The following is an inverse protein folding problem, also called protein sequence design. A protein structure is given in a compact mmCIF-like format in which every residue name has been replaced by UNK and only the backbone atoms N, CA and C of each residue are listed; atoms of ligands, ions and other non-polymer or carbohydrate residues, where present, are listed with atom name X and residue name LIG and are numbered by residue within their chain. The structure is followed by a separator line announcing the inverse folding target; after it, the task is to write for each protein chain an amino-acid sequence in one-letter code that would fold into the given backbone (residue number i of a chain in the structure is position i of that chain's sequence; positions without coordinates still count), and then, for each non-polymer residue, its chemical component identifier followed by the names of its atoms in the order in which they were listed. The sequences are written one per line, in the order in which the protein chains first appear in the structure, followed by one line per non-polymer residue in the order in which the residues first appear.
data_IF_983588499546
#
_entry.id   IF_983588499546
#
_cell.length_a   1.000
_cell.length_b   1.000
_cell.length_c   1.000
_cell.angle_alpha   90.00
_cell.angle_beta   90.00
_cell.angle_gamma   90.00
#
_symmetry.space_group_name_H-M   'P 1'
#
loop_
_entity.id
_entity.type
_entity.pdbx_description
1 polymer ?
#
# COMPACT_ATOMS: atom_id res chain seq x y z
N UNK A 1 -30.24 13.58 0.37
CA UNK A 1 -30.91 12.58 0.75
C UNK A 1 -29.77 11.90 2.06
N UNK A 2 -28.84 10.90 1.26
CA UNK A 2 -28.47 9.76 1.72
C UNK A 2 -27.17 10.62 2.70
N UNK A 3 -26.64 11.56 2.13
CA UNK A 3 -25.28 12.47 2.99
C UNK A 3 -26.14 13.02 4.19
N UNK A 4 -26.88 14.19 4.04
CA UNK A 4 -27.53 14.71 5.32
C UNK A 4 -28.37 13.71 5.62
N UNK A 5 -28.80 12.44 5.92
CA UNK A 5 -28.96 11.24 7.02
C UNK A 5 -27.74 11.20 7.48
N UNK A 6 -26.80 10.61 6.88
CA UNK A 6 -25.32 10.21 7.52
C UNK A 6 -25.26 11.44 8.67
N UNK A 7 -24.72 12.49 8.37
CA UNK A 7 -24.48 13.76 8.89
C UNK A 7 -25.34 13.46 9.92
N UNK A 8 -26.71 13.34 10.16
CA UNK A 8 -27.86 13.94 11.19
C UNK A 8 -27.41 12.43 11.84
N UNK A 9 -26.98 11.46 11.82
CA UNK A 9 -26.86 10.17 12.28
C UNK A 9 -25.58 10.23 13.23
N UNK A 10 -24.46 10.97 12.39
CA UNK A 10 -23.20 11.31 13.50
C UNK A 10 -23.48 12.13 14.16
N UNK A 11 -24.40 13.87 14.10
CA UNK A 11 -24.68 14.17 15.29
C UNK A 11 -25.36 13.29 16.31
N UNK A 12 -26.47 12.66 16.17
CA UNK A 12 -27.48 11.91 16.88
C UNK A 12 -26.40 10.79 17.48
N UNK A 13 -25.48 10.21 17.20
CA UNK A 13 -24.27 9.15 18.19
C UNK A 13 -23.29 10.48 19.07
N UNK A 14 -22.97 11.65 18.35
CA UNK A 14 -22.16 12.66 19.29
C UNK A 14 -23.02 12.90 20.58
N UNK A 15 -24.21 13.72 20.35
CA UNK A 15 -24.84 13.72 21.44
C UNK A 15 -25.15 12.28 22.64
N UNK A 16 -25.67 10.93 22.01
CA UNK A 16 -25.68 9.84 23.04
C UNK A 16 -24.53 9.54 23.55
N UNK A 17 -23.20 10.30 23.30
CA UNK A 17 -21.69 9.78 23.71
C UNK A 17 -21.49 10.81 24.79
N UNK A 18 -22.07 12.31 24.64
CA UNK A 18 -22.45 13.43 26.12
C UNK A 18 -23.10 12.93 26.58
N UNK A 19 -24.24 12.40 26.57
CA UNK A 19 -25.11 11.87 27.41
C UNK A 19 -24.53 10.78 28.75
N UNK A 20 -23.63 9.96 27.90
CA UNK A 20 -22.90 8.79 28.79
C UNK A 20 -21.87 9.31 30.01
N UNK A 21 -21.26 10.66 29.14
CA UNK A 21 -19.92 11.35 29.54
C UNK A 21 -20.40 12.05 31.06
N UNK A 22 -21.67 11.78 31.68
CA UNK A 22 -21.68 12.67 33.48
C UNK A 22 -21.59 13.83 34.17
N UNK A 23 -21.29 14.51 33.18
CA UNK A 23 -20.43 15.84 32.53
C UNK A 23 -22.24 16.98 32.85
N UNK A 24 -23.65 16.55 32.51
CA UNK A 24 -24.46 17.49 32.47
C UNK A 24 -25.87 16.67 33.48
N UNK A 25 -26.21 17.90 33.64
CA UNK A 25 -27.11 17.39 34.85
C UNK A 25 -28.60 16.87 34.50
N UNK A 26 -29.32 16.78 35.06
CA UNK A 26 -30.84 16.16 34.71
C UNK A 26 -31.62 16.84 33.46
N UNK A 27 -31.88 18.42 33.59
CA UNK A 27 -32.40 19.31 33.14
C UNK A 27 -32.04 19.27 31.14
N UNK A 28 -30.15 19.09 31.38
CA UNK A 28 -29.29 19.41 30.48
C UNK A 28 -29.46 17.53 29.78
N UNK A 29 -29.78 16.81 30.64
CA UNK A 29 -29.86 15.77 29.89
C UNK A 29 -31.14 15.41 29.08
N UNK A 30 -32.35 15.96 29.72
CA UNK A 30 -33.89 15.93 29.20
C UNK A 30 -33.79 16.67 27.74
N UNK A 31 -33.23 17.85 27.44
CA UNK A 31 -32.83 18.65 26.60
C UNK A 31 -32.61 18.12 25.37
N UNK A 32 -31.15 17.18 25.87
CA UNK A 32 -30.53 16.56 25.17
C UNK A 32 -31.30 15.25 24.41
N UNK A 33 -31.44 14.49 25.44
CA UNK A 33 -32.71 13.93 24.51
C UNK A 33 -33.69 14.09 23.52
N UNK A 34 -34.66 14.78 24.22
CA UNK A 34 -35.19 15.51 23.01
C UNK A 34 -35.13 16.23 21.75
N UNK A 35 -33.69 16.99 21.48
CA UNK A 35 -32.98 17.32 20.55
C UNK A 35 -32.51 15.69 19.85
N UNK A 36 -32.27 14.81 19.93
CA UNK A 36 -31.78 13.64 19.55
C UNK A 36 -33.45 13.00 19.14
N UNK A 37 -34.42 12.84 19.39
CA UNK A 37 -35.74 12.44 19.28
C UNK A 37 -36.20 13.46 18.11
N UNK A 38 -35.90 14.65 17.60
CA UNK A 38 -36.13 15.90 17.01
C UNK A 38 -35.36 15.37 15.82
N UNK A 39 -34.02 15.17 15.88
CA UNK A 39 -33.11 14.64 14.70
C UNK A 39 -33.63 13.54 14.21
N UNK A 40 -33.95 12.49 15.10
CA UNK A 40 -34.38 11.34 14.67
C UNK A 40 -35.67 11.05 13.61
N UNK A 41 -36.62 11.94 14.36
CA UNK A 41 -38.09 11.84 13.37
C UNK A 41 -37.49 12.86 12.06
N UNK A 42 -37.14 14.06 12.06
CA UNK A 42 -36.95 14.61 10.93
C UNK A 42 -35.95 14.28 9.79
N UNK A 43 -35.34 13.71 9.89
CA UNK A 43 -34.06 12.75 9.05
C UNK A 43 -34.50 11.27 8.77
N UNK A 44 -35.97 10.69 9.47
CA UNK A 44 -36.03 9.41 9.78
C UNK A 44 -34.40 8.36 9.57
N UNK A 45 -34.30 8.54 10.77
CA UNK A 45 -32.58 7.98 11.05
C UNK A 45 -33.62 7.14 12.67
N UNK A 46 -32.62 6.31 13.28
CA UNK A 46 -32.66 5.45 15.05
C UNK A 46 -31.32 5.11 14.75
N UNK A 47 -31.33 4.44 15.95
CA UNK A 47 -29.84 4.02 16.26
C UNK A 47 -29.22 3.09 15.57
N UNK A 48 -30.54 1.55 15.30
CA UNK A 48 -30.54 0.42 14.69
C UNK A 48 -29.71 0.94 12.85
N UNK A 49 -29.24 2.69 12.26
CA UNK A 49 -28.86 2.71 11.23
C UNK A 49 -27.64 2.73 11.13
N UNK A 50 -27.06 1.49 11.46
CA UNK A 50 -25.44 1.84 11.28
C UNK A 50 -24.74 1.57 10.34
N UNK A 51 -25.55 1.39 9.07
CA UNK A 51 -25.32 2.03 7.54
C UNK A 51 -24.54 2.85 7.14
N UNK A 52 -25.44 3.87 7.72
CA UNK A 52 -25.42 5.48 8.03
C UNK A 52 -24.15 5.83 8.95
N UNK A 53 -23.54 5.07 9.34
CA UNK A 53 -22.01 5.33 10.30
C UNK A 53 -21.28 6.34 9.55
N UNK A 54 -20.32 6.94 9.95
CA UNK A 54 -19.44 7.92 9.36
C UNK A 54 -18.13 6.75 9.60
N UNK A 55 -16.97 6.36 8.78
CA UNK A 55 -16.04 6.21 9.27
C UNK A 55 -15.39 6.49 10.37
N UNK A 56 -15.20 7.90 10.59
CA UNK A 56 -14.58 8.66 11.68
C UNK A 56 -15.68 9.21 12.35
N UNK A 57 -15.62 9.44 14.14
CA UNK A 57 -16.30 9.85 14.71
C UNK A 57 -16.39 11.73 14.47
N UNK A 58 -17.76 12.13 14.52
CA UNK A 58 -17.98 13.48 14.52
C UNK A 58 -17.09 14.50 14.84
N UNK A 59 -16.91 14.49 16.34
CA UNK A 59 -15.24 15.18 16.90
C UNK A 59 -14.32 14.95 15.76
N UNK A 60 -13.88 13.77 15.72
CA UNK A 60 -12.56 13.56 15.14
C UNK A 60 -12.49 14.27 14.08
N UNK A 61 -13.68 14.07 12.53
CA UNK A 61 -14.21 14.68 11.52
C UNK A 61 -13.79 16.43 11.72
N UNK A 62 -14.19 16.76 12.83
CA UNK A 62 -14.25 18.65 13.44
C UNK A 62 -12.74 18.63 13.49
N UNK A 63 -12.16 18.27 14.63
CA UNK A 63 -11.40 18.33 14.73
C UNK A 63 -9.82 17.98 13.68
N UNK A 64 -10.35 17.62 12.87
CA UNK A 64 -9.38 17.18 11.44
C UNK A 64 -9.18 18.78 10.62
N UNK A 65 -10.80 19.12 10.84
CA UNK A 65 -10.99 20.21 9.81
C UNK A 65 -10.42 21.69 10.70
N UNK A 66 -10.40 21.69 12.09
CA UNK A 66 -10.04 22.66 12.33
C UNK A 66 -8.35 22.33 12.17
N UNK A 67 -7.39 21.60 12.36
CA UNK A 67 -6.24 21.43 12.36
C UNK A 67 -5.56 21.87 10.35
N UNK A 68 -6.39 21.31 9.92
CA UNK A 68 -6.61 21.22 8.09
C UNK A 68 -6.51 23.15 7.96
N UNK A 69 -6.87 23.89 9.03
CA UNK A 69 -7.27 24.94 8.53
C UNK A 69 -6.59 25.89 9.35
N UNK A 70 -5.70 25.15 10.37
CA UNK A 70 -4.23 25.78 11.43
C UNK A 70 -5.19 26.77 12.25
N UNK A 71 -6.26 26.36 13.01
CA UNK A 71 -7.28 26.44 14.04
C UNK A 71 -6.63 25.74 15.13
N UNK A 72 -5.92 26.53 16.12
CA UNK A 72 -5.78 25.66 17.65
C UNK A 72 -7.02 25.23 17.66
N UNK A 73 -6.39 24.06 18.61
CA UNK A 73 -7.37 23.35 19.33
C UNK A 73 -7.92 23.41 20.55
N UNK A 74 -8.75 23.20 20.95
CA UNK A 74 -9.67 24.07 21.96
C UNK A 74 -7.98 23.38 23.29
N UNK A 75 -7.57 24.44 23.89
CA UNK A 75 -6.23 24.04 24.91
C UNK A 75 -6.51 23.24 26.39
N UNK A 76 -7.85 23.00 26.49
CA UNK A 76 -8.54 22.40 27.65
C UNK A 76 -7.93 21.43 27.40
N UNK A 77 -6.34 20.63 28.60
CA UNK A 77 -5.78 19.78 28.67
C UNK A 77 -6.89 18.81 29.19
N UNK A 78 -6.54 17.18 29.33
CA UNK A 78 -7.56 16.42 29.50
C UNK A 78 -7.73 16.43 31.50
N UNK A 79 -8.68 16.42 31.77
CA UNK A 79 -8.87 16.12 33.20
C UNK A 79 -7.35 14.71 33.39
N UNK A 80 -7.04 14.82 34.98
CA UNK A 80 -6.07 13.48 35.50
C UNK A 80 -6.73 12.78 35.30
N UNK A 81 -7.85 12.67 35.66
CA UNK A 81 -9.01 11.57 35.74
C UNK A 81 -9.18 10.63 33.93
N UNK A 82 -9.42 11.56 32.98
CA UNK A 82 -9.59 11.15 31.72
C UNK A 82 -8.12 11.04 31.47
N UNK A 83 -7.32 11.38 31.87
CA UNK A 83 -5.53 11.00 30.94
C UNK A 83 -5.50 9.79 31.95
N UNK A 84 -5.87 9.54 32.84
CA UNK A 84 -6.02 7.64 33.20
C UNK A 84 -6.35 6.95 32.67
N UNK A 85 -7.49 7.36 32.67
CA UNK A 85 -8.44 6.12 32.15
C UNK A 85 -8.35 5.83 30.46
N UNK A 86 -7.65 7.30 29.79
CA UNK A 86 -7.41 6.76 28.10
C UNK A 86 -5.47 6.14 28.54
N UNK A 87 -5.43 6.25 29.17
CA UNK A 87 -4.29 5.34 29.41
C UNK A 87 -4.32 3.63 30.11
N UNK A 88 -5.04 3.73 30.79
CA UNK A 88 -6.28 2.06 30.94
C UNK A 88 -6.42 1.47 29.60
N UNK A 89 -7.33 2.57 29.10
CA UNK A 89 -7.94 2.09 27.48
C UNK A 89 -6.51 1.50 26.39
N UNK A 90 -5.84 2.31 26.33
CA UNK A 90 -4.56 2.49 25.49
C UNK A 90 -4.09 1.19 25.51
N UNK A 91 -3.39 0.81 27.03
CA UNK A 91 -3.24 -0.58 27.53
C UNK A 91 -4.36 -1.33 27.05
N UNK A 92 -5.31 -1.40 27.49
CA UNK A 92 -6.78 -2.90 27.09
C UNK A 92 -6.17 -3.19 25.38
N UNK A 93 -6.60 -2.10 24.71
CA UNK A 93 -5.66 -2.11 23.46
C UNK A 93 -4.75 -2.99 23.10
N UNK A 94 -3.64 -2.53 23.30
CA UNK A 94 -2.36 -2.98 23.25
C UNK A 94 -2.75 -4.73 23.76
N UNK A 95 -3.44 -5.12 24.67
CA UNK A 95 -3.28 -6.18 24.88
C UNK A 95 -4.45 -7.06 23.81
N UNK A 96 -5.04 -6.25 23.06
CA UNK A 96 -6.06 -6.89 22.17
C UNK A 96 -5.57 -6.60 20.87
N UNK A 97 -4.07 -6.16 20.78
CA UNK A 97 -3.50 -5.82 19.59
C UNK A 97 -2.53 -7.68 19.85
N UNK A 98 -2.19 -7.55 21.18
CA UNK A 98 -1.30 -9.63 21.17
C UNK A 98 -2.13 -10.50 21.45
N UNK A 99 -3.36 -10.32 21.45
CA UNK A 99 -4.51 -11.35 21.37
C UNK A 99 -5.03 -11.41 19.96
N UNK A 100 -4.16 -10.48 18.73
CA UNK A 100 -4.88 -10.48 17.49
C UNK A 100 -6.10 -10.06 17.01
N UNK A 101 -7.10 -9.60 17.88
CA UNK A 101 -8.31 -8.89 18.50
C UNK A 101 -8.17 -7.30 17.94
N UNK A 102 -8.15 -7.19 16.70
CA UNK A 102 -7.63 -5.67 15.83
C UNK A 102 -8.93 -5.07 15.79
N UNK A 103 -10.29 -5.44 15.65
CA UNK A 103 -11.17 -4.68 16.17
C UNK A 103 -11.73 -4.34 17.06
N UNK A 104 -11.31 -4.59 18.56
CA UNK A 104 -11.24 -4.38 19.86
C UNK A 104 -10.27 -3.38 20.01
N UNK A 105 -8.91 -3.86 20.02
CA UNK A 105 -8.47 -2.88 20.01
C UNK A 105 -8.61 -1.33 19.07
N UNK A 106 -8.72 -1.14 18.17
CA UNK A 106 -9.62 0.12 17.27
C UNK A 106 -10.92 0.66 18.25
N UNK A 107 -11.69 -0.11 18.80
CA UNK A 107 -12.26 0.37 19.79
C UNK A 107 -11.98 1.16 20.72
N UNK A 108 -10.52 0.30 21.96
CA UNK A 108 -10.35 0.93 22.67
C UNK A 108 -9.25 2.19 22.62
N UNK A 109 -8.43 2.11 21.57
CA UNK A 109 -8.26 3.30 20.97
C UNK A 109 -8.87 4.59 20.66
N UNK A 110 -10.04 4.07 19.96
CA UNK A 110 -10.65 5.28 19.71
C UNK A 110 -11.17 5.90 20.97
N UNK A 111 -11.92 5.09 22.02
CA UNK A 111 -12.44 5.99 23.30
C UNK A 111 -11.25 6.48 23.84
N UNK A 112 -9.75 5.78 24.09
CA UNK A 112 -8.62 6.89 24.51
C UNK A 112 -7.99 7.85 23.48
N UNK A 113 -8.55 7.91 22.50
CA UNK A 113 -8.47 9.22 22.03
C UNK A 113 -9.54 10.34 22.37
N UNK A 114 -11.18 9.68 22.50
CA UNK A 114 -11.80 10.55 22.48
C UNK A 114 -11.59 11.71 24.25
N UNK A 115 -11.58 10.93 25.17
CA UNK A 115 -10.82 11.49 26.11
C UNK A 115 -9.50 12.64 26.10
N UNK A 116 -8.16 12.17 25.06
CA UNK A 116 -6.90 13.09 25.37
C UNK A 116 -7.12 12.92 23.68
N UNK A 117 -7.29 13.75 22.80
CA UNK A 117 -7.22 14.59 21.66
C UNK A 117 -5.59 14.91 21.13
N UNK A 118 -4.41 14.56 21.76
CA UNK A 118 -3.53 15.16 21.64
C UNK A 118 -2.77 14.52 21.80
N UNK A 119 -2.88 13.21 22.10
CA UNK A 119 -1.71 12.30 22.43
C UNK A 119 -1.57 11.66 21.23
N UNK A 120 -0.05 11.36 20.40
CA UNK A 120 0.09 10.93 19.35
C UNK A 120 0.16 10.01 19.25
N UNK A 121 0.71 8.82 20.27
CA UNK A 121 0.61 7.77 20.64
C UNK A 121 -0.67 6.99 20.11
N UNK A 122 -1.47 7.18 21.26
CA UNK A 122 -2.83 6.65 20.45
C UNK A 122 -3.70 6.68 19.06
N UNK A 123 -3.09 7.43 18.58
CA UNK A 123 -3.65 7.35 16.67
C UNK A 123 -3.02 6.53 16.62
N UNK A 124 -1.45 6.76 16.53
CA UNK A 124 -0.35 5.81 16.13
C UNK A 124 -0.55 4.49 16.45
N UNK A 125 -0.85 3.87 17.71
CA UNK A 125 -1.69 2.54 17.87
C UNK A 125 -2.54 2.41 17.22
N UNK A 126 -3.64 3.16 17.02
CA UNK A 126 -5.26 2.86 16.51
C UNK A 126 -4.60 2.47 14.39
N UNK A 127 -3.38 3.28 14.42
CA UNK A 127 -2.74 3.07 12.71
C UNK A 127 -2.64 1.61 12.84
N UNK A 128 -1.65 1.55 13.66
CA UNK A 128 -1.67 -0.54 13.51
C UNK A 128 -2.38 -1.33 13.26
N UNK A 129 -3.53 -0.80 14.20
CA UNK A 129 -4.51 -1.74 14.15
C UNK A 129 -5.37 -2.30 13.22
N UNK A 130 -5.47 -0.59 12.63
CA UNK A 130 -6.31 -0.54 11.05
C UNK A 130 -5.41 -1.20 9.95
N UNK A 131 -3.79 -1.17 10.26
CA UNK A 131 -3.13 -1.36 8.96
C UNK A 131 -3.38 -3.17 9.45
N UNK A 132 -3.27 -3.83 10.31
CA UNK A 132 -3.50 -5.49 10.48
C UNK A 132 -4.60 -5.56 10.12
N UNK A 133 -6.06 -4.60 10.10
CA UNK A 133 -7.44 -5.10 9.49
C UNK A 133 -7.53 -5.34 7.92
N UNK A 134 -6.51 -4.11 7.17
CA UNK A 134 -6.29 -3.73 5.77
C UNK A 134 -7.11 -2.34 4.88
N UNK A 135 -7.08 -1.76 6.56
CA UNK A 135 -7.91 -0.39 6.46
C UNK A 135 -6.92 0.80 6.74
N UNK A 136 -6.12 0.47 5.07
CA UNK A 136 -5.00 1.26 4.99
C UNK A 136 -5.10 2.78 5.26
N UNK A 137 -6.80 3.48 4.43
CA UNK A 137 -6.65 4.70 4.27
C UNK A 137 -6.80 5.50 5.66
N UNK A 138 -7.83 4.42 6.73
CA UNK A 138 -7.82 4.92 8.22
C UNK A 138 -6.56 4.89 8.82
N UNK A 139 -5.63 4.06 8.66
CA UNK A 139 -4.23 4.14 9.19
C UNK A 139 -3.50 5.22 8.75
N UNK A 140 -3.64 5.50 7.61
CA UNK A 140 -2.59 6.85 7.35
C UNK A 140 -3.22 8.01 7.92
N UNK A 141 -5.06 8.61 7.93
CA UNK A 141 -5.49 9.12 8.76
C UNK A 141 -4.80 9.39 10.05
N UNK A 142 -4.92 8.30 10.40
CA UNK A 142 -4.48 7.97 12.16
C UNK A 142 -2.70 8.58 12.37
N UNK A 143 -2.03 7.95 11.56
CA UNK A 143 -0.78 8.50 11.05
C UNK A 143 -0.79 10.09 10.69
N UNK A 144 -0.92 10.35 9.95
CA UNK A 144 -1.26 11.74 9.74
C UNK A 144 -1.32 12.99 10.84
N UNK A 145 -2.25 12.50 11.91
CA UNK A 145 -2.69 13.45 12.77
C UNK A 145 -1.83 12.97 13.65
N UNK A 146 -1.54 11.75 14.04
CA UNK A 146 0.03 11.28 15.15
C UNK A 146 1.18 12.42 14.40
N UNK A 147 1.29 12.65 13.80
CA UNK A 147 2.64 13.20 13.16
C UNK A 147 2.14 15.12 13.25
N UNK A 148 0.81 15.42 12.84
CA UNK A 148 0.58 16.87 13.39
C UNK A 148 0.88 16.91 14.82
N UNK A 149 0.26 16.33 15.70
CA UNK A 149 0.31 16.14 16.99
C UNK A 149 2.45 16.26 17.58
N UNK A 150 2.48 15.50 17.51
CA UNK A 150 4.25 14.97 17.37
C UNK A 150 4.90 14.99 15.91
N UNK A 151 5.33 15.85 16.08
CA UNK A 151 6.19 15.77 14.26
C UNK A 151 7.53 15.07 14.41
N UNK A 152 8.20 14.85 15.99
CA UNK A 152 9.37 13.93 16.11
C UNK A 152 8.62 12.45 16.58
N UNK A 153 7.93 12.01 16.24
CA UNK A 153 7.27 10.49 16.43
C UNK A 153 7.73 9.89 15.56
N UNK A 154 8.80 9.25 15.20
CA UNK A 154 9.06 8.61 14.79
C UNK A 154 8.85 6.83 14.23
N UNK A 155 7.92 6.66 14.69
CA UNK A 155 7.00 5.20 14.41
C UNK A 155 5.40 5.75 13.92
N UNK A 156 5.14 6.99 13.84
CA UNK A 156 3.81 7.11 13.29
C UNK A 156 4.57 7.55 11.37
N UNK A 157 5.45 8.13 11.28
CA UNK A 157 6.18 8.14 10.04
C UNK A 157 6.60 6.35 9.28
N UNK A 158 6.76 5.84 10.26
CA UNK A 158 7.82 4.37 10.15
C UNK A 158 6.28 3.47 9.54
N UNK A 159 5.01 4.01 10.05
CA UNK A 159 3.21 3.32 10.08
C UNK A 159 3.01 3.95 8.34
N UNK A 160 3.03 4.83 8.45
CA UNK A 160 2.22 6.04 6.89
C UNK A 160 3.18 4.85 5.85
N UNK A 161 4.66 4.85 6.25
CA UNK A 161 5.95 4.08 4.97
C UNK A 161 4.95 2.60 4.98
N UNK A 162 4.75 2.05 6.01
CA UNK A 162 4.04 0.63 5.68
C UNK A 162 2.23 0.67 5.03
N UNK A 163 1.83 1.47 5.71
CA UNK A 163 0.30 1.37 4.86
C UNK A 163 0.49 2.04 3.47
N UNK A 164 1.53 3.01 2.95
CA UNK A 164 1.44 3.44 2.01
C UNK A 164 2.05 2.12 0.63
N UNK A 165 3.01 1.32 1.54
CA UNK A 165 3.57 0.12 0.57
C UNK A 165 2.84 -0.64 0.43
N UNK A 166 1.90 -1.23 1.52
CA UNK A 166 0.33 -1.97 1.41
C UNK A 166 -0.18 -1.65 -0.21
N UNK A 167 -0.90 -0.29 0.14
CA UNK A 167 -1.00 0.28 -0.84
C UNK A 167 -0.79 0.55 -2.51
N UNK A 168 0.98 0.08 -2.62
CA UNK A 168 1.60 0.16 -3.51
C UNK A 168 2.23 1.35 -3.74
N UNK A 169 2.30 2.54 -3.12
CA UNK A 169 2.03 4.39 -3.04
C UNK A 169 3.81 4.17 -2.66
N UNK A 170 4.89 3.09 -3.81
CA UNK A 170 6.10 3.31 -3.19
C UNK A 170 7.08 4.90 -3.63
N UNK A 171 6.98 5.35 -3.85
CA UNK A 171 7.57 6.82 -3.99
C UNK A 171 7.34 7.40 -2.76
N UNK A 172 6.38 7.71 -2.19
CA UNK A 172 5.36 8.13 -0.87
C UNK A 172 6.32 7.20 0.24
N UNK A 173 5.66 6.07 -0.04
CA UNK A 173 6.17 5.11 1.69
C UNK A 173 7.89 5.74 1.65
N UNK A 174 8.68 5.51 0.05
CA UNK A 174 9.97 5.43 0.41
C UNK A 174 10.51 6.92 1.57
N UNK A 175 9.54 7.93 0.97
CA UNK A 175 10.09 9.28 1.76
C UNK A 175 9.48 9.47 3.12
N UNK A 176 8.33 8.82 3.64
CA UNK A 176 8.20 8.55 4.94
C UNK A 176 8.92 7.78 5.61
N UNK A 177 9.73 6.45 5.01
CA UNK A 177 10.97 5.83 5.21
C UNK A 177 11.98 6.57 6.02
N UNK A 178 12.11 7.17 5.04
CA UNK A 178 13.53 8.29 5.27
C UNK A 178 13.71 9.39 6.26
N UNK A 179 12.47 9.66 6.50
CA UNK A 179 11.88 10.74 7.39
C UNK A 179 11.87 9.86 9.06
N UNK A 180 11.37 9.14 9.15
CA UNK A 180 11.61 8.26 10.25
C UNK A 180 13.10 7.72 10.46
N UNK A 181 13.55 6.84 9.41
CA UNK A 181 15.59 6.96 10.10
C UNK A 181 16.04 8.43 10.19
N UNK A 182 15.48 9.64 9.59
CA UNK A 182 16.14 10.63 10.43
C UNK A 182 15.90 10.93 11.89
N UNK A 183 14.73 10.56 12.23
CA UNK A 183 14.41 10.63 13.46
C UNK A 183 14.89 9.46 14.62
N UNK A 184 14.56 8.11 14.00
CA UNK A 184 15.36 7.20 14.52
C UNK A 184 16.15 6.25 13.59
N UNK A 185 17.87 6.55 13.16
CA UNK A 185 18.49 6.06 12.08
C UNK A 185 18.78 4.42 12.90
N UNK A 186 18.91 4.06 13.66
CA UNK A 186 19.61 2.46 14.02
C UNK A 186 18.01 1.70 14.14
N UNK A 187 16.63 2.14 13.81
CA UNK A 187 15.38 1.41 13.41
C UNK A 187 15.96 0.17 12.25
N UNK A 188 16.13 -0.74 12.60
CA UNK A 188 16.65 -2.18 11.56
C UNK A 188 15.09 -1.97 10.79
N UNK A 189 13.86 -1.94 10.91
CA UNK A 189 12.52 -2.56 10.87
C UNK A 189 12.18 -1.05 9.84
N UNK A 190 12.53 -0.09 9.92
CA UNK A 190 12.73 1.24 9.25
C UNK A 190 13.77 0.88 7.67
N UNK A 191 14.84 0.67 7.91
CA UNK A 191 15.95 0.47 6.71
C UNK A 191 15.60 -0.84 6.28
N UNK A 192 15.12 -2.02 6.62
CA UNK A 192 14.17 -2.92 5.70
C UNK A 192 12.82 -3.41 5.16
N UNK A 193 12.39 -2.08 5.15
CA UNK A 193 10.83 -1.68 4.95
C UNK A 193 11.27 -0.46 3.76
N UNK A 194 12.18 0.19 3.76
CA UNK A 194 13.08 1.12 2.80
C UNK A 194 13.75 -0.11 1.49
N UNK A 195 14.42 -0.68 1.57
CA UNK A 195 14.64 -1.24 0.78
C UNK A 195 13.36 -2.14 0.41
N UNK A 196 12.74 -2.38 0.66
CA UNK A 196 11.73 -3.31 0.43
C UNK A 196 10.69 -2.35 -0.70
N UNK A 197 10.65 -0.92 -0.05
CA UNK A 197 9.69 -0.46 -0.80
C UNK A 197 10.90 0.34 -2.05
N UNK A 198 11.77 0.41 -2.20
CA UNK A 198 12.48 0.73 -3.51
C UNK A 198 12.71 -0.41 -4.17
N UNK A 199 12.81 -1.92 -3.85
CA UNK A 199 12.89 -2.78 -4.72
C UNK A 199 11.76 -2.96 -5.68
N UNK A 200 10.32 -2.67 -4.77
CA UNK A 200 9.36 -3.04 -5.74
C UNK A 200 8.80 -1.30 -6.54
N UNK A 201 9.47 -0.89 -5.93
CA UNK A 201 9.65 0.67 -6.91
C UNK A 201 10.44 0.46 -8.44
N UNK A 202 11.51 -0.09 -8.17
CA UNK A 202 12.52 -0.32 -9.31
C UNK A 202 11.54 -1.11 -10.33
N UNK A 203 10.83 -2.70 -9.87
CA UNK A 203 10.09 -3.71 -10.18
C UNK A 203 8.66 -3.33 -10.89
N UNK A 204 8.02 -1.96 -10.53
CA UNK A 204 7.06 -0.98 -11.12
C UNK A 204 7.43 -0.32 -11.98
N UNK A 205 8.80 -0.11 -12.51
CA UNK A 205 9.37 0.79 -13.45
C UNK A 205 9.80 0.10 -14.72
N UNK A 206 10.07 -1.14 -14.42
CA UNK A 206 10.56 -2.51 -15.27
C UNK A 206 9.92 -3.63 -14.95
N UNK A 207 8.95 -4.17 -16.24
CA UNK A 207 8.54 -4.03 -17.54
C UNK A 207 7.49 -3.58 -18.15
N UNK A 208 6.86 -1.89 -18.17
CA UNK A 208 6.39 -1.65 -19.53
C UNK A 208 6.40 -0.52 -20.12
N UNK A 209 7.53 -0.05 -19.81
CA UNK A 209 8.21 1.43 -20.39
C UNK A 209 8.32 1.33 -21.77
N UNK A 210 7.15 -0.05 -22.89
CA UNK A 210 7.33 0.42 -24.10
C UNK A 210 5.42 -0.22 -24.66
N UNK A 211 5.29 0.58 -25.03
CA UNK A 211 3.76 0.20 -25.20
C UNK A 211 2.82 -0.91 -26.11
N UNK A 212 4.09 -1.96 -26.14
CA UNK A 212 3.75 -3.17 -26.68
C UNK A 212 3.82 -4.23 -25.96
N UNK A 213 2.48 -4.43 -25.10
CA UNK A 213 2.86 -6.07 -24.49
C UNK A 213 3.36 -7.23 -24.42
N UNK A 214 4.80 -7.18 -24.59
CA UNK A 214 5.32 -7.94 -25.19
C UNK A 214 6.38 -8.70 -24.29
N UNK A 215 5.80 -9.36 -23.08
CA UNK A 215 6.26 -10.35 -21.77
C UNK A 215 7.28 -11.14 -22.64
N UNK A 216 8.58 -10.50 -22.28
CA UNK A 216 9.56 -11.31 -23.18
C UNK A 216 9.75 -12.79 -22.41
N UNK A 217 9.68 -13.28 -21.33
CA UNK A 217 9.31 -14.11 -20.33
C UNK A 217 8.60 -15.16 -21.09
N UNK A 218 7.16 -14.53 -21.24
CA UNK A 218 6.63 -15.26 -22.28
C UNK A 218 6.85 -15.89 -23.46
N UNK A 219 7.36 -15.44 -24.16
CA UNK A 219 7.98 -15.69 -25.80
C UNK A 219 9.21 -16.74 -25.47
N UNK A 220 9.36 -16.76 -24.43
CA UNK A 220 10.62 -17.50 -24.47
C UNK A 220 10.37 -18.86 -24.07
N UNK A 221 9.19 -18.63 -23.27
CA UNK A 221 8.34 -20.41 -23.19
C UNK A 221 7.92 -21.21 -24.04
N UNK A 222 7.44 -19.60 -25.49
CA UNK A 222 6.81 -20.57 -26.65
C UNK A 222 7.73 -20.80 -27.70
N UNK A 223 7.68 -22.16 -27.71
CA UNK A 223 8.35 -22.73 -29.01
C UNK A 223 7.98 -22.64 -30.29
N UNK A 224 6.92 -22.07 -30.64
CA UNK A 224 7.07 -21.59 -31.57
C UNK A 224 7.53 -20.52 -32.44
N UNK A 225 7.82 -19.16 -31.17
CA UNK A 225 8.17 -18.13 -31.22
C UNK A 225 10.01 -18.54 -31.52
N UNK A 226 10.48 -19.24 -30.67
CA UNK A 226 11.57 -19.43 -30.86
C UNK A 226 12.00 -20.64 -32.36
N UNK A 227 10.96 -21.15 -32.97
CA UNK A 227 11.09 -21.83 -34.02
C UNK A 227 10.92 -20.82 -35.18
N UNK A 228 10.22 -19.20 -35.15
CA UNK A 228 10.04 -18.47 -35.73
C UNK A 228 11.44 -17.66 -35.97
N UNK A 229 12.37 -17.35 -34.71
CA UNK A 229 13.56 -16.99 -34.67
C UNK A 229 14.36 -17.89 -35.25
N UNK A 230 14.16 -19.17 -35.02
CA UNK A 230 15.47 -19.84 -35.98
C UNK A 230 15.31 -19.95 -37.44
N UNK A 231 14.04 -19.59 -37.81
CA UNK A 231 13.66 -19.75 -39.33
C UNK A 231 14.58 -18.54 -40.13
N UNK A 232 14.20 -17.14 -39.33
CA UNK A 232 14.59 -16.08 -39.19
C UNK A 232 16.01 -16.07 -39.93
N UNK A 233 17.15 -16.45 -38.94
CA UNK A 233 18.45 -16.76 -38.78
C UNK A 233 18.99 -18.10 -39.71
N UNK A 234 18.14 -19.09 -39.89
CA UNK A 234 18.70 -19.84 -41.24
C UNK A 234 18.56 -19.60 -42.27
N UNK A 235 17.16 -18.27 -42.33
CA UNK A 235 17.72 -17.68 -43.79
C UNK A 235 18.46 -16.54 -44.10
N UNK A 236 18.64 -16.33 -43.26
CA UNK A 236 19.71 -15.45 -43.26
C UNK A 236 21.69 -15.51 -43.23
N UNK A 237 21.77 -16.97 -42.90
CA UNK A 237 22.84 -17.88 -43.19
C UNK A 237 22.77 -18.68 -44.67
N UNK A 238 22.34 -18.71 -45.02
CA UNK A 238 22.31 -19.92 -46.14
C UNK A 238 21.36 -19.38 -47.60
N UNK A 239 21.60 -18.89 -48.37
CA UNK A 239 21.22 -18.59 -49.85
C UNK A 239 22.04 -17.77 -50.81
N UNK A 240 22.63 -18.25 -52.13
CA UNK A 240 23.12 -17.48 -52.63
C UNK A 240 22.71 -15.83 -53.09
N UNK A 241 23.68 -14.79 -53.78
CA UNK A 241 23.56 -14.07 -54.13
C UNK A 241 22.43 -13.92 -55.34
N UNK A 242 21.78 -12.95 -54.89
CA UNK A 242 20.78 -12.09 -56.19
C UNK A 242 19.78 -11.16 -55.38
N UNK A 243 20.47 -9.89 -55.96
CA UNK A 243 19.66 -8.52 -56.03
C UNK A 243 18.92 -8.26 -54.86
N UNK A 244 18.98 -7.04 -54.02
CA UNK A 244 18.17 -5.68 -53.68
C UNK A 244 18.39 -5.13 -52.49
N UNK A 245 19.21 -4.06 -52.46
CA UNK A 245 18.54 -2.80 -51.88
C UNK A 245 18.88 -3.01 -50.22
N UNK A 246 19.79 -2.65 -50.08
CA UNK A 246 20.54 -1.82 -49.18
C UNK A 246 20.02 -2.89 -47.40
N UNK A 247 21.73 -2.94 -47.03
CA UNK A 247 21.65 -2.89 -45.53
C UNK A 247 23.32 -2.83 -45.54
N UNK A 248 23.53 -1.75 -45.09
CA UNK A 248 25.10 -1.22 -45.35
C UNK A 248 25.67 -1.77 -43.99
N UNK A 249 25.32 -2.99 -42.88
CA UNK A 249 25.88 -3.38 -41.95
C UNK A 249 25.34 -4.97 -41.89
N UNK A 250 26.27 -6.14 -42.24
CA UNK A 250 26.36 -7.40 -42.53
C UNK A 250 27.42 -7.80 -41.34
N UNK A 251 28.28 -6.51 -41.45
CA UNK A 251 29.49 -7.11 -40.29
C UNK A 251 29.14 -6.80 -38.85
N UNK A 252 28.27 -5.96 -38.62
CA UNK A 252 28.23 -5.89 -37.27
C UNK A 252 26.72 -6.40 -36.57
N UNK A 253 26.02 -7.43 -37.63
CA UNK A 253 25.07 -8.43 -37.24
C UNK A 253 26.27 -9.47 -36.96
N UNK A 254 26.92 -9.85 -37.52
CA UNK A 254 27.57 -11.25 -37.37
C UNK A 254 28.77 -10.85 -36.04
N UNK A 255 29.10 -9.49 -35.95
CA UNK A 255 29.55 -9.17 -34.58
C UNK A 255 28.72 -9.18 -33.38
N UNK A 256 27.45 -8.91 -33.50
CA UNK A 256 26.54 -8.70 -32.37
C UNK A 256 26.37 -10.30 -32.00
N UNK A 257 26.09 -11.00 -33.45
CA UNK A 257 25.90 -12.31 -32.70
C UNK A 257 27.14 -13.47 -32.29
N UNK A 258 28.31 -12.75 -32.33
CA UNK A 258 29.41 -13.32 -31.69
C UNK A 258 29.72 -13.30 -30.56
N UNK A 259 28.89 -11.75 -29.94
CA UNK A 259 29.08 -11.12 -28.46
C UNK A 259 27.90 -11.84 -28.05
N UNK A 260 26.80 -11.99 -28.15
CA UNK A 260 25.89 -12.64 -27.87
C UNK A 260 26.05 -14.38 -27.80
N UNK A 261 26.89 -14.84 -28.75
CA UNK A 261 27.04 -16.36 -28.58
C UNK A 261 27.84 -16.57 -27.36
N UNK A 262 29.20 -15.56 -26.64
CA UNK A 262 30.34 -15.10 -26.06
C UNK A 262 29.68 -14.86 -24.20
N UNK A 263 28.26 -14.42 -24.68
CA UNK A 263 27.48 -13.83 -23.61
C UNK A 263 26.72 -14.98 -22.99
N UNK A 264 25.73 -15.75 -24.24
CA UNK A 264 25.11 -17.05 -23.30
C UNK A 264 26.62 -18.23 -23.13
N UNK A 265 27.45 -18.31 -23.66
CA UNK A 265 28.48 -19.26 -23.04
C UNK A 265 28.80 -19.15 -21.59
N UNK A 266 29.06 -17.65 -21.25
CA UNK A 266 29.51 -17.23 -19.50
C UNK A 266 28.13 -17.40 -18.46
N UNK A 267 27.03 -17.13 -19.43
CA UNK A 267 25.98 -17.30 -18.55
C UNK A 267 25.08 -18.54 -18.70
N UNK A 268 25.18 -19.45 -19.31
CA UNK A 268 24.27 -20.40 -19.36
C UNK A 268 25.13 -22.08 -20.36
N UNK A 269 26.12 -22.06 -20.06
CA UNK A 269 26.70 -23.51 -20.96
C UNK A 269 25.87 -24.55 -21.49
N UNK A 270 24.92 -24.94 -20.09
CA UNK A 270 24.29 -26.20 -20.55
C UNK A 270 23.17 -25.98 -21.63
N UNK A 271 22.51 -24.27 -21.85
CA UNK A 271 21.71 -24.05 -23.38
C UNK A 271 22.65 -24.12 -24.41
N UNK A 272 23.93 -24.24 -24.39
CA UNK A 272 25.22 -24.04 -25.19
C UNK A 272 25.23 -25.90 -25.94
N UNK A 273 24.94 -26.53 -24.88
CA UNK A 273 25.39 -27.84 -24.60
C UNK A 273 23.87 -28.70 -25.13
N UNK A 274 23.16 -27.66 -25.10
CA UNK A 274 21.65 -28.72 -25.72
C UNK A 274 21.23 -27.87 -27.31
N UNK A 275 21.91 -26.76 -27.36
CA UNK A 275 21.58 -26.50 -29.05
C UNK A 275 22.92 -27.11 -29.73
N UNK A 276 24.08 -27.46 -29.36
CA UNK A 276 24.94 -28.45 -29.99
C UNK A 276 24.50 -29.80 -30.13
N UNK A 277 24.03 -30.48 -29.26
CA UNK A 277 23.50 -31.45 -29.33
C UNK A 277 22.37 -31.73 -30.11
N UNK A 278 21.48 -30.48 -30.84
CA UNK A 278 20.62 -30.64 -31.43
C UNK A 278 20.60 -30.17 -32.90
N UNK A 279 21.73 -29.62 -32.88
CA UNK A 279 22.65 -28.94 -34.40
C UNK A 279 22.97 -30.94 -34.91
N UNK A 280 23.44 -31.40 -33.90
CA UNK A 280 24.38 -32.53 -33.92
C UNK A 280 23.03 -33.85 -34.56
N UNK A 281 22.07 -33.78 -33.76
CA UNK A 281 21.05 -34.57 -34.25
C UNK A 281 20.40 -34.39 -36.00
N UNK A 282 20.54 -33.11 -36.30
CA UNK A 282 20.14 -32.99 -37.40
C UNK A 282 20.80 -33.14 -38.48
N UNK A 283 22.39 -33.17 -38.05
CA UNK A 283 23.51 -33.54 -38.99
C UNK A 283 23.98 -34.45 -39.48
N UNK A 284 22.46 -35.67 -38.81
CA UNK A 284 22.93 -37.63 -39.21
C UNK A 284 21.89 -38.07 -39.79
N UNK A 285 20.53 -37.59 -40.19
CA UNK A 285 19.49 -37.42 -41.14
C UNK A 285 19.34 -37.56 -42.46
N UNK A 286 20.28 -37.21 -42.93
CA UNK A 286 20.54 -36.62 -44.70
C UNK A 286 22.21 -36.77 -45.34
N UNK A 287 21.90 -38.51 -45.06
CA UNK A 287 22.76 -39.05 -46.31
C UNK A 287 22.37 -40.52 -46.18
N UNK A 288 21.28 -41.18 -46.57
CA UNK A 288 20.92 -42.30 -47.21
C UNK A 288 20.02 -42.56 -47.59
N UNK A 289 19.65 -42.13 -49.00
CA UNK A 289 18.89 -42.94 -50.31
C UNK A 289 19.19 -42.09 -51.89
N UNK A 290 19.97 -42.62 -52.41
CA UNK A 290 19.89 -42.82 -53.91
C UNK A 290 21.36 -43.23 -54.68
N UNK A 291 20.49 -44.67 -54.95
CA UNK A 291 21.01 -45.36 -56.48
C UNK A 291 21.46 -46.60 -56.12
N UNK A 292 20.58 -47.65 -56.18
CA UNK A 292 20.71 -48.20 -57.21
C UNK A 292 19.61 -49.75 -57.11
#
# INVERSE_FOLDING_TARGET
MAVEKRLAFSIVQFLRDQTHCGALNSDEQESLEVAIQCLENTFKINASDCHLAAPQPLTEIFLNSLLKNNLVLPETSPSPEDTERAEQLKNEGNNHMKEENYSCAVECYTKAINLDLRNAVYYCNRAAAHSKLGNYTEAMGDCERAIGIDPSYSKAYGRMGLALTAMNKYPEAISYFKKALVLDPENDTYKSNLKIAEQKQKETVSPTATGLGFDMASLINNPAFITNILRMMTNAVGGPSAGVGGLSDISSLIEAGQQFAQQIQQQNPELIEQLRNHIRSRSFSGSADDHS
#
